data_IF_614862458141
#
_entry.id   IF_614862458141
#
_cell.length_a   1.000
_cell.length_b   1.000
_cell.length_c   1.000
_cell.angle_alpha   90.00
_cell.angle_beta   90.00
_cell.angle_gamma   90.00
#
_symmetry.space_group_name_H-M   'P 1'
#
loop_
_entity.id
_entity.type
_entity.pdbx_description
1 polymer ?
#
# COMPACT_ATOMS: atom_id res chain seq x y z
N UNK A 1 -20.62 9.55 -7.82
CA UNK A 1 -19.38 10.14 -8.09
C UNK A 1 -19.44 10.63 -9.47
N UNK A 2 -19.28 11.16 -10.26
CA UNK A 2 -19.00 11.35 -11.70
C UNK A 2 -17.42 11.66 -11.75
N UNK A 3 -16.63 10.54 -12.48
CA UNK A 3 -15.35 10.06 -12.39
C UNK A 3 -14.97 11.27 -13.87
N UNK A 4 -13.85 12.47 -13.96
CA UNK A 4 -13.86 12.86 -14.72
C UNK A 4 -13.72 11.61 -16.66
N UNK A 5 -13.40 12.01 -17.42
CA UNK A 5 -13.04 10.83 -18.15
C UNK A 5 -11.82 10.83 -18.64
N UNK A 6 -11.22 11.78 -18.41
CA UNK A 6 -9.62 11.88 -18.47
C UNK A 6 -9.10 10.72 -17.53
N UNK A 7 -9.30 10.72 -16.23
CA UNK A 7 -9.20 10.29 -15.26
C UNK A 7 -9.33 8.70 -15.37
N UNK A 8 -10.81 8.28 -16.05
CA UNK A 8 -11.03 6.98 -16.25
C UNK A 8 -10.59 6.04 -17.42
N UNK A 9 -9.92 7.18 -18.21
CA UNK A 9 -9.03 6.96 -19.25
C UNK A 9 -7.76 6.34 -19.34
N UNK A 10 -6.61 7.27 -18.78
CA UNK A 10 -5.76 6.85 -17.93
C UNK A 10 -6.21 6.25 -17.05
N UNK A 11 -6.75 5.57 -15.99
CA UNK A 11 -6.90 4.58 -15.54
C UNK A 11 -6.88 3.54 -15.86
N UNK A 12 -8.13 3.06 -16.76
CA UNK A 12 -8.01 1.97 -17.74
C UNK A 12 -6.42 1.75 -18.70
N UNK A 13 -6.05 2.78 -19.20
CA UNK A 13 -4.63 2.07 -19.71
C UNK A 13 -3.04 2.28 -18.63
N UNK A 14 -3.82 2.16 -17.74
CA UNK A 14 -2.20 2.54 -16.40
C UNK A 14 -2.87 0.35 -15.54
N UNK A 15 -4.44 0.13 -15.74
CA UNK A 15 -4.81 -1.29 -15.61
C UNK A 15 -3.90 -2.24 -16.59
N UNK A 16 -3.84 -1.69 -18.03
CA UNK A 16 -3.81 -2.37 -19.23
C UNK A 16 -2.15 -2.71 -19.00
N UNK A 17 -0.99 -1.96 -18.81
CA UNK A 17 0.29 -1.28 -18.50
C UNK A 17 0.68 -2.38 -17.36
N UNK A 18 0.26 -2.22 -16.33
CA UNK A 18 0.43 -2.50 -15.36
C UNK A 18 0.32 -4.71 -15.10
N UNK A 19 -1.14 -4.92 -16.40
CA UNK A 19 -1.24 -5.91 -16.72
C UNK A 19 -0.42 -6.46 -17.39
N UNK A 20 0.31 -5.96 -18.45
CA UNK A 20 1.60 -6.44 -19.11
C UNK A 20 2.87 -6.21 -18.41
N UNK A 21 3.02 -5.06 -17.79
CA UNK A 21 4.18 -5.37 -16.79
C UNK A 21 4.56 -6.53 -16.02
N UNK A 22 3.43 -7.09 -15.43
CA UNK A 22 3.78 -8.05 -14.63
C UNK A 22 3.79 -9.56 -15.39
N UNK A 23 3.51 -9.45 -16.87
CA UNK A 23 3.50 -10.74 -17.87
C UNK A 23 1.70 -11.93 -17.72
N UNK A 24 1.01 -10.66 -17.22
CA UNK A 24 -0.44 -11.39 -16.85
C UNK A 24 -0.63 -12.17 -15.45
N UNK A 25 0.46 -11.81 -14.19
CA UNK A 25 0.72 -12.52 -13.32
C UNK A 25 -0.05 -11.49 -12.67
N UNK A 26 -1.63 -13.09 -12.26
CA UNK A 26 -2.74 -12.23 -11.36
C UNK A 26 -2.10 -11.91 -9.95
N UNK A 27 -1.65 -12.74 -9.40
CA UNK A 27 -1.35 -12.28 -7.90
C UNK A 27 -0.65 -10.74 -8.02
N UNK A 28 -0.15 -10.91 -8.28
CA UNK A 28 1.09 -9.78 -8.50
C UNK A 28 0.67 -8.40 -9.05
N UNK A 29 -0.45 -8.29 -10.35
CA UNK A 29 -1.16 -7.35 -11.03
C UNK A 29 -1.75 -7.39 -9.90
N UNK A 30 -2.64 -7.99 -8.94
CA UNK A 30 -3.53 -7.22 -7.66
C UNK A 30 -2.84 -6.79 -6.55
N UNK A 31 -1.89 -7.07 -6.60
CA UNK A 31 -0.60 -6.38 -5.31
C UNK A 31 0.01 -4.82 -5.43
N UNK A 32 0.13 -5.50 -6.72
CA UNK A 32 0.50 -3.50 -7.48
C UNK A 32 -0.60 -2.67 -7.27
N UNK A 33 -1.85 -3.32 -7.73
CA UNK A 33 -3.21 -2.41 -7.84
C UNK A 33 -3.24 -2.11 -6.66
N UNK A 34 -3.06 -2.88 -5.10
CA UNK A 34 -3.64 -2.46 -4.03
C UNK A 34 -2.90 -1.07 -4.15
N UNK A 35 -1.15 -1.08 -4.01
CA UNK A 35 -0.20 -0.20 -4.03
C UNK A 35 -0.21 0.88 -4.83
N UNK A 36 -0.91 1.20 -6.13
CA UNK A 36 -0.88 2.23 -6.65
C UNK A 36 -2.27 3.02 -6.87
N UNK A 37 -3.57 2.01 -6.03
CA UNK A 37 -4.77 3.00 -5.94
C UNK A 37 -5.28 3.64 -5.65
N UNK A 38 -3.90 3.97 -3.98
CA UNK A 38 -4.08 5.08 -3.01
C UNK A 38 -4.12 6.73 -3.56
N UNK A 39 -3.40 6.51 -5.03
CA UNK A 39 -2.66 7.80 -5.85
C UNK A 39 -3.95 8.16 -6.39
N UNK A 40 -4.59 6.94 -7.15
CA UNK A 40 -6.16 7.72 -7.73
C UNK A 40 -7.14 7.82 -6.53
N UNK A 41 -7.27 7.45 -5.72
CA UNK A 41 -8.05 7.97 -4.85
C UNK A 41 -8.08 8.88 -4.33
N UNK A 42 -6.39 9.76 -4.17
CA UNK A 42 -6.02 11.04 -3.41
C UNK A 42 -6.47 12.04 -4.65
N UNK A 43 -6.32 11.39 -5.89
CA UNK A 43 -6.98 12.69 -7.13
C UNK A 43 -8.26 12.59 -7.03
N UNK A 44 -8.75 11.53 -6.86
CA UNK A 44 -10.55 11.29 -6.71
C UNK A 44 -11.31 12.42 -5.60
N UNK A 45 -10.53 12.62 -4.57
CA UNK A 45 -10.91 12.68 -2.95
C UNK A 45 -10.75 14.59 -3.53
N UNK A 46 -9.18 15.05 -4.27
CA UNK A 46 -8.85 16.47 -3.77
C UNK A 46 -9.94 16.90 -5.28
N UNK A 47 -9.96 16.35 -6.25
CA UNK A 47 -11.46 17.03 -7.73
C UNK A 47 -12.69 17.03 -6.88
N UNK A 48 -13.14 15.95 -5.99
CA UNK A 48 -14.25 16.19 -5.66
C UNK A 48 -14.76 16.77 -4.65
N UNK A 49 -13.28 17.72 -3.69
CA UNK A 49 -13.68 19.09 -3.25
C UNK A 49 -13.63 19.84 -3.50
N UNK A 50 -12.99 20.30 -4.89
CA UNK A 50 -12.98 21.38 -6.15
C UNK A 50 -14.59 21.28 -6.73
N UNK A 51 -15.18 23.15 -6.79
CA UNK A 51 -15.77 23.21 -7.18
C UNK A 51 -16.26 23.05 -9.28
N UNK A 52 -17.24 22.27 -9.63
CA UNK A 52 -17.62 21.66 -10.58
C UNK A 52 -16.91 21.74 -11.80
N UNK A 53 -16.47 23.24 -11.71
CA UNK A 53 -15.82 23.66 -12.70
C UNK A 53 -14.32 23.90 -13.14
N UNK A 54 -13.58 23.34 -11.86
CA UNK A 54 -12.35 23.43 -11.78
C UNK A 54 -11.57 21.61 -11.16
N UNK A 55 -12.14 20.50 -12.38
CA UNK A 55 -11.82 19.17 -12.15
C UNK A 55 -10.27 19.66 -13.27
N UNK A 56 -9.65 20.39 -13.05
CA UNK A 56 -8.28 20.32 -14.08
C UNK A 56 -7.16 19.10 -13.04
N UNK A 57 -6.71 18.14 -13.27
CA UNK A 57 -5.59 17.86 -13.06
C UNK A 57 -4.19 18.41 -12.79
N UNK A 58 -3.52 18.18 -11.96
CA UNK A 58 -2.62 19.43 -12.20
C UNK A 58 -1.69 18.62 -13.32
N UNK A 59 -0.69 19.22 -14.14
CA UNK A 59 0.04 18.89 -15.24
C UNK A 59 1.28 18.32 -14.89
N UNK A 60 1.62 18.47 -13.37
CA UNK A 60 2.99 17.63 -13.12
C UNK A 60 2.26 16.65 -12.30
N UNK A 61 0.82 15.61 -12.41
CA UNK A 61 0.74 14.64 -12.15
C UNK A 61 0.15 13.95 -13.17
N UNK A 62 0.04 14.85 -14.41
CA UNK A 62 -0.06 13.55 -15.79
C UNK A 62 1.58 13.86 -16.08
N UNK A 63 2.64 14.37 -15.97
CA UNK A 63 4.07 14.04 -16.42
C UNK A 63 4.42 12.82 -16.02
N UNK A 64 4.41 12.94 -14.78
CA UNK A 64 4.43 11.90 -13.81
C UNK A 64 3.47 10.64 -13.50
N UNK A 65 2.57 10.61 -14.45
CA UNK A 65 1.50 9.53 -14.57
C UNK A 65 2.16 8.77 -16.00
N UNK A 66 2.73 10.02 -16.85
CA UNK A 66 3.43 9.15 -18.30
C UNK A 66 4.57 8.86 -18.15
N UNK A 67 5.56 9.46 -17.29
CA UNK A 67 6.90 8.44 -17.34
C UNK A 67 6.45 7.09 -16.48
N UNK A 68 5.35 7.07 -15.18
CA UNK A 68 5.12 5.69 -14.62
C UNK A 68 4.96 5.05 -15.90
N UNK A 69 4.00 5.40 -17.10
CA UNK A 69 3.52 4.33 -17.63
C UNK A 69 4.87 3.91 -18.89
N UNK A 70 5.95 4.60 -19.03
CA UNK A 70 7.14 4.66 -19.93
C UNK A 70 7.69 3.47 -18.92
N UNK A 71 7.86 3.64 -17.70
CA UNK A 71 8.50 2.72 -16.79
C UNK A 71 8.03 1.35 -16.82
N UNK A 72 6.48 1.38 -17.07
CA UNK A 72 5.35 -0.41 -16.97
C UNK A 72 5.91 -0.35 -18.28
N UNK A 73 6.38 0.17 -19.11
CA UNK A 73 5.56 -0.66 -20.85
C UNK A 73 7.12 -1.03 -20.90
N UNK A 74 8.21 -0.30 -20.61
CA UNK A 74 9.91 -0.54 -20.66
C UNK A 74 9.57 -2.05 -20.10
N UNK A 75 9.25 -1.90 -18.76
CA UNK A 75 9.08 -3.20 -17.95
C UNK A 75 8.43 -4.63 -18.67
N UNK A 76 7.21 -4.54 -19.39
CA UNK A 76 6.78 -5.50 -20.19
C UNK A 76 7.65 -5.80 -20.97
N UNK A 77 8.37 -4.90 -21.92
CA UNK A 77 8.59 -5.37 -23.32
C UNK A 77 10.62 -5.70 -22.51
N UNK A 78 11.42 -5.07 -21.71
CA UNK A 78 12.69 -5.22 -22.17
C UNK A 78 13.53 -6.00 -21.30
N UNK A 79 11.98 -6.65 -19.95
CA UNK A 79 12.66 -7.42 -18.79
C UNK A 79 13.68 -7.33 -18.23
N UNK A 80 14.35 -6.35 -18.45
CA UNK A 80 15.45 -5.55 -17.52
C UNK A 80 15.26 -5.56 -16.23
N UNK A 81 15.92 -3.71 -16.39
CA UNK A 81 16.26 -3.36 -14.00
C UNK A 81 14.51 -3.22 -13.89
N UNK A 82 13.76 -2.39 -15.14
CA UNK A 82 12.48 -2.05 -15.12
C UNK A 82 11.34 -3.19 -14.00
N UNK A 83 11.57 -4.36 -14.63
CA UNK A 83 10.87 -5.75 -14.58
C UNK A 83 11.06 -6.00 -13.70
N UNK A 84 12.37 -6.37 -13.25
CA UNK A 84 12.98 -6.80 -11.80
C UNK A 84 12.33 -6.00 -10.65
N UNK A 85 12.28 -4.16 -10.52
CA UNK A 85 11.54 -3.72 -9.70
C UNK A 85 10.26 -3.93 -9.67
N UNK A 86 9.32 -3.82 -10.22
CA UNK A 86 8.26 -4.38 -11.02
C UNK A 86 7.36 -5.55 -10.33
N UNK A 87 9.12 -6.75 -10.48
CA UNK A 87 8.70 -7.82 -9.68
C UNK A 87 8.83 -7.84 -8.30
N UNK A 88 9.80 -7.28 -7.65
CA UNK A 88 10.63 -7.01 -6.78
C UNK A 88 9.49 -6.69 -5.36
N UNK A 89 8.54 -5.19 -6.12
CA UNK A 89 7.66 -4.43 -5.75
C UNK A 89 6.17 -5.70 -5.42
N UNK A 90 6.04 -6.37 -6.50
CA UNK A 90 4.81 -7.14 -6.24
C UNK A 90 4.91 -8.23 -4.84
N UNK A 91 6.23 -8.77 -4.74
CA UNK A 91 6.61 -9.91 -3.76
C UNK A 91 6.92 -8.85 -2.42
N UNK A 92 7.12 -7.47 -2.55
CA UNK A 92 7.32 -6.87 -1.20
C UNK A 92 5.84 -6.45 -0.62
N UNK A 93 4.94 -5.70 -1.56
CA UNK A 93 3.33 -5.77 -1.12
C UNK A 93 2.91 -6.99 -0.48
N UNK A 94 2.93 -8.47 -1.19
CA UNK A 94 2.84 -9.29 -1.07
C UNK A 94 3.23 -9.76 0.76
N UNK A 95 4.82 -9.67 0.77
CA UNK A 95 5.05 -9.52 2.03
C UNK A 95 4.39 -8.72 3.32
N UNK A 96 4.38 -7.49 2.74
CA UNK A 96 3.97 -7.01 4.18
C UNK A 96 2.32 -6.76 4.15
N UNK A 97 1.58 -7.21 3.41
CA UNK A 97 0.30 -7.96 2.95
C UNK A 97 -0.05 -8.87 3.79
N UNK A 98 0.73 -10.04 3.87
CA UNK A 98 1.01 -11.18 4.69
C UNK A 98 1.37 -10.82 6.32
N UNK A 99 2.50 -10.38 6.35
CA UNK A 99 2.66 -9.74 7.66
C UNK A 99 1.89 -8.73 8.59
N UNK A 100 0.91 -8.15 7.94
CA UNK A 100 -0.13 -7.25 8.49
C UNK A 100 -1.17 -8.41 8.75
N UNK A 101 -1.42 -9.58 7.82
CA UNK A 101 -2.74 -10.38 8.50
C UNK A 101 -2.17 -11.05 9.58
N UNK A 102 -1.07 -11.66 9.60
CA UNK A 102 -0.18 -12.37 10.52
C UNK A 102 -0.35 -11.67 12.09
N UNK A 103 -0.07 -10.06 11.78
CA UNK A 103 0.28 -9.29 13.26
C UNK A 103 -1.63 -8.77 13.26
N UNK A 104 -2.21 -8.40 12.92
CA UNK A 104 -3.75 -8.25 13.03
C UNK A 104 -4.68 -9.44 13.36
N UNK A 105 -4.22 -10.48 12.94
CA UNK A 105 -5.39 -11.81 12.97
C UNK A 105 -5.23 -12.31 14.01
N UNK A 106 -3.31 -12.76 14.51
CA UNK A 106 -2.90 -13.12 15.88
C UNK A 106 -3.42 -12.26 17.17
N UNK A 107 -4.19 -10.83 16.89
CA UNK A 107 -4.62 -10.43 18.35
C UNK A 107 -6.47 -10.59 18.38
N UNK A 108 -6.71 -11.71 17.16
CA UNK A 108 -8.24 -11.89 17.12
C UNK A 108 -7.91 -12.80 18.29
N UNK A 109 -8.20 -12.90 19.54
CA UNK A 109 -8.29 -13.80 20.91
C UNK A 109 -9.71 -14.14 20.22
N UNK A 110 -10.02 -15.65 20.12
CA UNK A 110 -11.71 -16.32 19.94
C UNK A 110 -12.19 -15.48 20.67
N UNK A 111 -13.57 -15.08 20.92
CA UNK A 111 -14.03 -13.96 21.88
C UNK A 111 -14.58 -15.71 22.86
N UNK A 112 -14.36 -14.93 23.96
CA UNK A 112 -14.69 -16.11 24.89
C UNK A 112 -15.52 -14.95 25.90
N UNK A 113 -16.69 -15.75 25.88
CA UNK A 113 -17.83 -15.32 26.36
C UNK A 113 -16.99 -15.17 28.02
N UNK A 114 -17.02 -13.77 28.82
CA UNK A 114 -16.97 -13.46 30.08
C UNK A 114 -18.19 -14.79 30.61
N UNK A 115 -17.01 -15.28 32.49
CA UNK A 115 -18.25 -16.67 32.57
C UNK A 115 -19.29 -15.59 33.32
N UNK A 116 -20.19 -15.89 33.90
CA UNK A 116 -21.56 -15.77 34.65
C UNK A 116 -21.64 -14.70 35.51
N UNK A 117 -20.50 -15.23 36.41
CA UNK A 117 -20.18 -14.78 37.56
C UNK A 117 -19.15 -13.24 37.67
N UNK A 118 -18.25 -13.23 35.97
CA UNK A 118 -17.44 -12.30 36.11
C UNK A 118 -17.86 -10.67 36.50
N UNK A 119 -17.29 -10.47 38.32
CA UNK A 119 -17.70 -9.33 38.99
C UNK A 119 -16.52 -8.02 37.94
N UNK A 120 -15.55 -7.94 37.21
CA UNK A 120 -15.09 -7.65 36.90
C UNK A 120 -14.71 -7.01 35.74
N UNK A 121 -14.25 -6.12 35.20
CA UNK A 121 -13.67 -5.60 33.70
C UNK A 121 -12.40 -6.45 33.80
N UNK A 122 -12.11 -7.05 32.70
CA UNK A 122 -11.04 -7.71 32.28
C UNK A 122 -9.58 -6.36 32.90
N UNK A 123 -8.59 -6.61 33.79
CA UNK A 123 -8.09 -5.72 33.86
C UNK A 123 -6.98 -4.89 32.40
N UNK A 124 -6.61 -4.10 32.37
CA UNK A 124 -5.55 -3.55 31.67
C UNK A 124 -4.69 -4.42 32.34
N UNK A 125 -4.10 -5.65 31.68
CA UNK A 125 -2.49 -6.38 31.79
C UNK A 125 -1.73 -5.22 31.45
N UNK A 126 -1.04 -4.73 32.75
CA UNK A 126 0.39 -3.59 32.41
C UNK A 126 1.42 -5.12 32.11
N UNK A 127 1.46 -3.70 30.94
CA UNK A 127 2.96 -4.52 30.08
C UNK A 127 4.16 -4.96 30.87
N UNK A 128 3.92 -4.49 31.74
CA UNK A 128 5.66 -4.86 32.77
C UNK A 128 5.62 -6.91 32.58
N UNK A 129 4.38 -7.31 32.52
CA UNK A 129 4.18 -8.54 32.75
C UNK A 129 4.37 -9.63 31.74
N UNK A 130 5.06 -8.77 30.77
CA UNK A 130 5.18 -9.86 29.36
C UNK A 130 6.45 -10.68 29.44
N UNK A 131 6.12 -12.30 29.62
CA UNK A 131 7.57 -12.89 29.39
C UNK A 131 8.63 -12.60 29.01
N UNK A 132 9.81 -12.99 28.98
CA UNK A 132 10.89 -12.02 28.34
C UNK A 132 11.03 -12.77 26.69
N UNK A 133 10.25 -13.78 26.42
CA UNK A 133 9.96 -14.20 25.19
C UNK A 133 8.91 -12.97 24.31
N UNK A 134 8.27 -12.66 24.95
CA UNK A 134 7.28 -11.33 24.55
C UNK A 134 7.77 -10.30 24.27
N UNK A 135 8.72 -9.89 25.47
CA UNK A 135 9.39 -8.66 25.12
C UNK A 135 10.19 -8.47 24.04
N UNK A 136 10.88 -9.84 23.97
CA UNK A 136 11.79 -9.85 22.62
C UNK A 136 10.81 -10.04 21.59
N UNK A 137 9.84 -10.20 21.55
CA UNK A 137 8.90 -10.48 20.03
C UNK A 137 8.51 -8.79 19.78
N UNK A 138 7.83 -8.05 20.63
CA UNK A 138 7.83 -6.68 20.94
C UNK A 138 8.98 -6.03 20.28
N UNK A 139 10.03 -6.14 20.47
CA UNK A 139 11.24 -5.73 20.17
C UNK A 139 11.75 -5.84 18.55
N UNK A 140 11.79 -7.10 18.57
CA UNK A 140 11.65 -7.48 16.95
C UNK A 140 10.17 -7.12 16.31
N UNK A 141 9.13 -7.54 16.36
CA UNK A 141 7.99 -6.28 15.64
C UNK A 141 8.34 -4.97 15.53
N UNK A 142 9.05 -3.79 16.48
CA UNK A 142 9.40 -2.69 16.65
C UNK A 142 10.24 -2.58 15.19
N UNK A 143 11.35 -2.50 15.62
CA UNK A 143 12.19 -3.28 14.87
C UNK A 143 12.14 -2.83 13.18
N UNK A 144 11.16 -4.18 13.05
CA UNK A 144 10.57 -4.32 11.83
C UNK A 144 9.80 -3.55 11.46
N UNK A 145 8.84 -2.83 12.33
CA UNK A 145 8.05 -1.70 11.84
C UNK A 145 8.87 -0.40 11.30
N UNK A 146 10.07 -0.12 12.09
CA UNK A 146 10.41 1.01 11.47
C UNK A 146 11.44 0.11 10.10
N UNK A 147 12.10 -0.81 9.72
CA UNK A 147 12.63 -1.20 8.91
C UNK A 147 11.75 -1.23 7.40
N UNK A 148 10.20 -1.18 7.60
CA UNK A 148 9.13 -0.84 6.39
C UNK A 148 9.33 0.96 6.45
N UNK A 149 9.02 1.27 7.55
CA UNK A 149 8.89 3.21 7.40
C UNK A 149 10.16 3.60 6.86
N UNK A 150 11.24 3.04 6.87
CA UNK A 150 12.40 3.49 5.82
C UNK A 150 12.30 3.21 4.61
N UNK A 151 11.97 2.01 4.55
CA UNK A 151 11.79 1.37 3.11
C UNK A 151 11.04 2.24 2.37
N UNK A 152 9.73 2.97 2.78
CA UNK A 152 8.51 3.24 2.66
C UNK A 152 9.40 5.19 2.44
N UNK A 153 10.17 5.12 3.21
CA UNK A 153 11.02 6.61 2.75
C UNK A 153 11.91 6.51 1.70
N UNK A 154 12.76 5.53 1.34
CA UNK A 154 13.36 5.47 -0.02
C UNK A 154 12.47 5.43 -1.07
N UNK A 155 11.98 4.80 -1.02
CA UNK A 155 10.74 4.26 -2.11
C UNK A 155 10.01 5.78 -2.17
N UNK A 156 9.86 6.66 -1.24
CA UNK A 156 9.11 8.10 -1.34
C UNK A 156 10.13 9.44 -1.64
N UNK A 157 11.61 9.04 -1.81
CA UNK A 157 12.76 9.92 -2.31
C UNK A 157 12.91 9.32 -3.53
N UNK A 158 12.74 7.85 -4.38
CA UNK A 158 12.75 7.65 -5.27
C UNK A 158 12.04 8.54 -6.46
N UNK A 159 10.77 7.96 -6.34
CA UNK A 159 9.59 8.90 -6.75
C UNK A 159 9.82 10.18 -7.21
N UNK A 160 10.26 11.01 -6.10
CA UNK A 160 10.55 12.42 -5.79
C UNK A 160 11.81 12.95 -6.86
N UNK A 161 12.64 11.81 -6.94
CA UNK A 161 14.06 12.03 -7.86
C UNK A 161 13.28 11.65 -9.18
N UNK A 162 12.87 10.49 -9.50
CA UNK A 162 12.45 10.18 -10.85
C UNK A 162 11.19 10.79 -11.38
N UNK A 163 10.29 11.43 -10.54
CA UNK A 163 8.97 11.64 -10.86
C UNK A 163 8.19 10.45 -11.62
N UNK A 164 8.17 9.52 -10.67
CA UNK A 164 7.29 8.27 -11.28
C UNK A 164 6.50 7.88 -9.46
N UNK A 165 5.52 7.16 -10.06
CA UNK A 165 4.94 6.24 -8.98
C UNK A 165 5.34 4.99 -8.60
N UNK A 166 5.53 4.50 -7.72
CA UNK A 166 5.92 3.51 -7.43
C UNK A 166 4.65 2.37 -6.37
N UNK A 167 3.76 3.26 -6.03
CA UNK A 167 3.13 2.81 -5.15
C UNK A 167 3.22 2.80 -3.69
N UNK A 168 2.34 2.99 -2.76
CA UNK A 168 2.52 3.21 -1.18
C UNK A 168 1.92 1.73 -1.00
N UNK A 169 2.50 1.39 0.03
CA UNK A 169 2.54 0.65 1.14
C UNK A 169 1.23 0.98 2.35
N UNK A 170 0.03 0.58 2.52
CA UNK A 170 -0.55 1.34 3.15
C UNK A 170 -0.91 0.31 4.38
N UNK A 171 -0.30 0.32 5.18
CA UNK A 171 -0.58 -0.11 6.21
C UNK A 171 -1.70 0.34 6.75
N UNK A 172 -2.69 -0.74 7.24
CA UNK A 172 -4.24 -1.13 7.63
C UNK A 172 -4.87 0.78 8.62
N UNK A 173 -5.50 1.41 8.10
CA UNK A 173 -5.71 2.50 8.03
C UNK A 173 -6.38 2.72 9.91
N UNK A 174 -5.96 2.02 10.40
CA UNK A 174 -6.15 2.00 12.15
C UNK A 174 -5.27 2.73 13.35
N UNK A 175 -4.26 3.43 12.40
CA UNK A 175 -3.25 3.98 13.09
C UNK A 175 -3.84 6.15 12.05
N UNK A 176 -4.81 6.09 12.60
CA UNK A 176 -5.47 7.55 12.46
C UNK A 176 -6.44 7.61 13.54
#
# INVERSE_FOLDING_TARGET
MKIPPSIASLYRLYLRTLSASVLHHAAAKRQLLKMYRPMFQNLLSQNSTASESALTVPSSWHTTADKTLSFLSSSAIARGVPHQVTRNLASLGTRFHERNRQKYMKKAKHWIPPPEDAKFPPSLRNDDELSPKAKQQKAWDELDDHAWSDLGAVIKLAEGRDKIFLGRLQGNPRSL
#
